data_IF_108368533483
#
_entry.id   IF_108368533483
#
_cell.length_a   1.000
_cell.length_b   1.000
_cell.length_c   1.000
_cell.angle_alpha   90.00
_cell.angle_beta   90.00
_cell.angle_gamma   90.00
#
_symmetry.space_group_name_H-M   'P 1'
#
loop_
_entity.id
_entity.type
_entity.pdbx_description
1 polymer ?
#
# COMPACT_ATOMS: atom_id res chain seq x y z
N UNK A 1 -29.11 3.62 -14.86
CA UNK A 1 -27.98 2.33 -14.45
C UNK A 1 -26.98 2.18 -13.06
N UNK A 2 -26.75 1.02 -12.58
CA UNK A 2 -25.95 1.12 -11.68
C UNK A 2 -24.69 1.59 -12.06
N UNK A 3 -24.13 2.54 -10.92
CA UNK A 3 -22.53 3.26 -11.11
C UNK A 3 -21.74 1.67 -10.59
N UNK A 4 -20.45 1.63 -11.54
CA UNK A 4 -19.12 1.15 -11.50
C UNK A 4 -18.03 1.47 -10.27
N UNK A 5 -17.67 0.51 -9.61
CA UNK A 5 -16.89 1.08 -8.23
C UNK A 5 -15.49 1.20 -8.74
N UNK A 6 -15.16 2.10 -7.98
CA UNK A 6 -13.77 3.36 -8.37
C UNK A 6 -13.21 3.23 -7.04
N UNK A 7 -11.82 3.06 -7.40
CA UNK A 7 -10.76 3.25 -6.24
C UNK A 7 -10.41 4.79 -6.38
N UNK A 8 -9.60 5.89 -5.28
CA UNK A 8 -8.81 6.70 -5.82
C UNK A 8 -7.37 6.35 -5.15
N UNK A 9 -6.81 6.48 -5.83
CA UNK A 9 -5.49 6.63 -5.55
C UNK A 9 -4.94 7.92 -5.49
N UNK A 10 -3.94 9.14 -4.56
CA UNK A 10 -3.88 10.33 -4.80
C UNK A 10 -2.18 10.04 -4.14
N UNK A 11 -1.35 10.33 -5.24
CA UNK A 11 0.42 10.42 -4.94
C UNK A 11 0.39 11.67 -4.32
N UNK A 12 1.26 11.61 -2.88
CA UNK A 12 1.79 12.63 -2.27
C UNK A 12 3.31 12.69 -2.36
N UNK A 13 4.12 13.31 -3.33
CA UNK A 13 5.25 13.15 -3.50
C UNK A 13 6.32 14.29 -3.07
N UNK A 14 5.98 14.17 -1.38
CA UNK A 14 6.77 15.02 -0.36
C UNK A 14 7.04 14.27 1.07
N UNK A 15 8.35 14.48 1.20
CA UNK A 15 9.12 13.96 2.35
C UNK A 15 9.64 14.89 2.57
N UNK A 16 10.21 14.91 4.10
CA UNK A 16 11.08 16.00 5.02
C UNK A 16 12.43 15.34 4.70
N UNK A 17 12.93 14.40 4.49
CA UNK A 17 13.90 13.59 3.88
C UNK A 17 13.29 11.97 3.52
N UNK A 18 14.43 11.08 2.44
CA UNK A 18 13.87 10.39 1.85
C UNK A 18 14.37 9.04 3.16
N UNK A 19 13.87 7.93 3.13
CA UNK A 19 14.49 6.76 4.21
C UNK A 19 15.60 6.31 2.82
N UNK A 20 16.40 5.04 3.60
CA UNK A 20 17.21 4.67 3.17
C UNK A 20 16.62 3.08 2.14
N UNK A 21 15.83 2.84 2.73
CA UNK A 21 15.26 2.10 2.37
C UNK A 21 14.01 1.51 1.04
N UNK A 22 13.96 3.75 1.11
CA UNK A 22 12.78 3.70 -0.06
C UNK A 22 12.85 4.11 -1.01
N UNK A 23 11.83 3.01 -2.04
CA UNK A 23 12.03 2.83 -3.51
C UNK A 23 10.77 4.20 -4.05
N UNK A 24 10.13 4.02 -3.19
CA UNK A 24 8.69 5.59 -3.28
C UNK A 24 8.90 6.35 -4.15
N UNK A 25 8.41 7.26 -5.20
CA UNK A 25 8.57 8.53 -5.98
C UNK A 25 8.35 9.44 -4.85
N UNK A 26 9.25 9.99 -4.13
CA UNK A 26 8.98 10.86 -3.27
C UNK A 26 10.18 11.78 -3.04
N UNK A 27 10.65 13.00 -2.69
CA UNK A 27 11.58 13.82 -2.69
C UNK A 27 11.23 14.99 -1.59
N UNK A 28 12.39 15.77 -0.96
CA UNK A 28 11.72 17.28 -0.50
C UNK A 28 11.52 18.26 -1.43
N UNK A 29 10.43 18.96 -1.04
CA UNK A 29 10.18 19.78 -1.35
C UNK A 29 9.90 21.36 -0.69
N UNK A 30 10.04 22.64 -1.11
CA UNK A 30 9.40 23.45 -0.59
C UNK A 30 8.03 24.01 -0.21
N UNK A 31 7.55 24.38 0.19
CA UNK A 31 5.84 24.65 0.55
C UNK A 31 5.50 25.77 -0.48
N UNK A 32 6.21 26.10 -1.31
CA UNK A 32 5.28 26.60 -2.66
C UNK A 32 5.10 25.64 -3.69
N UNK A 33 6.75 25.07 -3.74
CA UNK A 33 6.31 23.83 -4.77
C UNK A 33 5.23 22.84 -4.09
N UNK A 34 5.13 22.63 -3.14
CA UNK A 34 3.88 21.81 -2.46
C UNK A 34 2.33 22.57 -3.03
N UNK A 35 2.73 23.65 -2.64
CA UNK A 35 0.96 24.61 -3.04
C UNK A 35 1.07 24.49 -4.60
N UNK A 36 2.09 24.32 -5.43
CA UNK A 36 2.03 24.54 -6.80
C UNK A 36 1.25 23.38 -7.17
N UNK A 37 1.78 22.26 -6.72
CA UNK A 37 1.44 20.62 -6.90
C UNK A 37 0.30 20.22 -6.25
N UNK A 38 -0.49 21.12 -5.04
CA UNK A 38 -1.78 20.56 -4.74
C UNK A 38 -2.58 21.23 -5.73
N UNK A 39 -2.23 23.08 -6.05
CA UNK A 39 -3.26 23.27 -7.13
C UNK A 39 -2.61 22.45 -8.72
N UNK A 40 -2.51 22.11 -9.02
CA UNK A 40 -2.11 21.25 -10.07
C UNK A 40 -3.23 19.23 -9.91
N UNK A 41 -2.79 18.91 -8.81
CA UNK A 41 -3.59 17.85 -8.77
C UNK A 41 -5.48 17.89 -8.13
N UNK A 42 -5.57 19.78 -7.98
CA UNK A 42 -7.00 19.89 -7.93
C UNK A 42 -7.90 20.02 -9.32
N UNK A 43 -6.90 20.56 -10.34
CA UNK A 43 -6.99 20.78 -11.80
C UNK A 43 -7.43 19.23 -12.31
N UNK A 44 -6.51 18.60 -12.07
CA UNK A 44 -6.62 17.36 -12.97
C UNK A 44 -7.69 16.40 -12.14
N UNK A 45 -7.77 16.43 -10.66
CA UNK A 45 -9.56 15.80 -9.99
C UNK A 45 -10.66 16.52 -11.27
N UNK A 46 -10.31 17.68 -10.94
CA UNK A 46 -11.67 18.41 -11.89
C UNK A 46 -11.61 18.20 -13.33
N UNK A 47 -10.69 17.56 -13.81
CA UNK A 47 -10.37 16.88 -15.64
C UNK A 47 -11.15 15.79 -15.65
N UNK A 48 -11.85 14.76 -14.34
CA UNK A 48 -12.53 13.48 -14.32
C UNK A 48 -13.63 13.86 -14.50
N UNK A 49 -14.30 15.36 -14.49
CA UNK A 49 -15.85 15.39 -13.96
C UNK A 49 -16.66 14.43 -15.58
N UNK A 50 -16.22 13.87 -16.73
CA UNK A 50 -17.00 13.38 -17.39
C UNK A 50 -17.04 11.53 -17.14
N UNK A 51 -15.24 11.29 -16.65
CA UNK A 51 -15.27 10.09 -16.34
C UNK A 51 -16.12 9.77 -15.08
N UNK A 52 -16.61 10.69 -14.15
CA UNK A 52 -17.06 10.70 -12.94
C UNK A 52 -18.63 10.16 -12.82
N UNK A 53 -19.00 10.10 -13.82
CA UNK A 53 -20.88 10.27 -14.28
C UNK A 53 -20.93 8.55 -14.32
N UNK A 54 -19.81 8.08 -14.35
CA UNK A 54 -20.17 6.45 -14.64
C UNK A 54 -19.68 5.16 -13.29
N UNK A 55 -19.26 6.04 -12.66
CA UNK A 55 -18.60 5.90 -11.38
C UNK A 55 -19.02 5.85 -9.87
N UNK A 56 -18.88 5.17 -8.94
CA UNK A 56 -19.12 5.34 -7.37
C UNK A 56 -17.61 5.38 -7.09
N UNK A 57 -17.16 6.17 -6.07
CA UNK A 57 -16.03 5.81 -5.29
C UNK A 57 -16.06 4.96 -4.12
N UNK A 58 -15.34 3.66 -3.82
CA UNK A 58 -15.90 3.23 -2.75
C UNK A 58 -14.54 3.19 -1.85
N UNK A 59 -13.20 3.75 -2.40
CA UNK A 59 -12.33 4.25 -1.54
C UNK A 59 -11.46 5.04 -1.95
N UNK A 60 -10.44 5.67 -1.08
CA UNK A 60 -10.22 6.76 -1.57
C UNK A 60 -8.36 6.92 -0.45
N UNK A 61 -7.21 7.11 -1.26
CA UNK A 61 -6.43 6.51 -0.65
C UNK A 61 -5.45 7.59 -0.85
N UNK A 62 -4.48 8.43 -0.53
CA UNK A 62 -3.73 9.61 0.45
C UNK A 62 -2.09 8.69 0.40
N UNK A 63 -1.28 8.31 -0.24
CA UNK A 63 -0.18 7.88 -0.11
C UNK A 63 1.12 8.39 -0.87
N UNK A 64 2.29 8.09 -0.82
CA UNK A 64 3.32 8.09 -2.14
C UNK A 64 4.14 8.69 -1.21
N UNK A 65 4.96 9.82 -0.32
CA UNK A 65 5.70 10.22 0.31
C UNK A 65 5.53 10.53 1.26
N UNK A 66 4.73 11.53 2.11
CA UNK A 66 4.11 11.85 3.13
C UNK A 66 3.19 12.56 3.17
N UNK A 67 1.83 12.22 2.79
CA UNK A 67 0.48 12.73 3.08
C UNK A 67 0.22 13.96 4.17
N UNK A 68 0.51 13.66 5.35
CA UNK A 68 0.59 13.99 6.49
C UNK A 68 1.39 15.56 6.30
N UNK A 69 2.47 15.69 5.32
CA UNK A 69 2.58 17.25 5.60
C UNK A 69 1.71 17.85 4.89
N UNK A 70 0.77 17.55 4.52
CA UNK A 70 0.13 18.81 3.90
C UNK A 70 -0.84 19.83 4.92
N UNK A 71 -1.13 20.67 4.33
CA UNK A 71 -1.55 21.74 5.43
C UNK A 71 -3.21 21.36 5.75
N UNK A 72 -3.68 21.95 6.53
CA UNK A 72 -5.32 21.39 6.54
C UNK A 72 -6.24 22.44 5.62
N UNK A 73 -5.24 23.08 4.88
CA UNK A 73 -6.38 24.40 3.73
C UNK A 73 -6.16 23.22 2.60
N UNK A 74 -4.53 22.62 2.61
CA UNK A 74 -4.19 22.05 1.45
C UNK A 74 -5.07 20.54 1.30
N UNK A 75 -5.48 19.60 2.53
CA UNK A 75 -6.32 18.73 2.49
C UNK A 75 -8.04 18.93 2.24
N UNK A 76 -8.41 19.62 2.50
CA UNK A 76 -9.59 20.43 2.58
C UNK A 76 -9.66 21.07 0.58
N UNK A 77 -9.17 21.71 0.19
CA UNK A 77 -8.96 21.43 -1.71
C UNK A 77 -8.71 20.35 -1.75
N UNK A 78 -8.15 19.56 -1.97
CA UNK A 78 -8.11 18.01 -2.14
C UNK A 78 -9.38 17.34 -2.45
N UNK A 79 -10.00 17.41 -1.28
CA UNK A 79 -11.50 16.89 -0.94
C UNK A 79 -12.65 17.67 -1.17
N UNK A 80 -12.83 19.10 -1.19
CA UNK A 80 -13.32 19.76 -1.83
C UNK A 80 -13.40 19.24 -3.47
N UNK A 81 -12.50 19.46 -3.89
CA UNK A 81 -11.93 19.11 -5.33
C UNK A 81 -12.91 17.61 -5.89
N UNK A 82 -12.60 16.30 -5.07
CA UNK A 82 -12.74 15.19 -4.99
C UNK A 82 -14.65 15.18 -5.03
N UNK A 83 -14.62 15.70 -3.87
CA UNK A 83 -16.92 15.56 -3.54
C UNK A 83 -17.37 16.43 -4.60
N UNK A 84 -16.84 17.63 -4.96
CA UNK A 84 -17.25 18.22 -6.43
C UNK A 84 -17.42 17.66 -7.92
N UNK A 85 -16.22 16.76 -7.72
CA UNK A 85 -16.11 15.91 -8.80
C UNK A 85 -16.76 14.29 -9.08
N UNK A 86 -16.59 13.70 -8.16
CA UNK A 86 -17.12 12.02 -7.87
C UNK A 86 -18.21 11.85 -6.69
N UNK A 87 -18.79 11.02 -7.30
CA UNK A 87 -19.95 10.12 -6.11
C UNK A 87 -18.73 9.16 -5.18
N UNK A 88 -18.87 10.12 -4.28
CA UNK A 88 -18.50 8.86 -3.25
C UNK A 88 -19.50 8.69 -2.36
N UNK A 89 -19.29 6.74 -2.05
CA UNK A 89 -19.98 6.22 -1.28
C UNK A 89 -20.00 7.29 0.04
N UNK A 90 -21.36 6.96 0.73
CA UNK A 90 -20.81 7.16 2.29
C UNK A 90 -20.04 6.33 3.40
N UNK A 91 -19.69 5.32 2.98
CA UNK A 91 -19.52 4.38 3.62
C UNK A 91 -18.28 4.15 3.13
N UNK A 92 -17.26 4.90 2.10
CA UNK A 92 -16.24 4.90 1.25
C UNK A 92 -14.85 4.61 2.98
N UNK A 93 -13.94 3.81 2.43
CA UNK A 93 -13.18 3.81 3.16
C UNK A 93 -11.74 5.25 2.85
N UNK A 94 -11.49 6.10 3.12
CA UNK A 94 -10.71 7.11 3.04
C UNK A 94 -9.28 7.09 4.21
N UNK A 95 -8.20 6.47 3.39
CA UNK A 95 -7.33 6.22 4.06
C UNK A 95 -6.14 7.54 3.90
N UNK A 96 -5.59 7.70 4.81
CA UNK A 96 -4.08 8.67 4.96
C UNK A 96 -3.19 8.34 5.30
N UNK A 97 -1.98 7.91 4.53
CA UNK A 97 -0.57 8.08 5.02
C UNK A 97 0.36 9.00 6.03
N UNK A 98 0.75 8.80 7.11
CA UNK A 98 1.15 9.57 7.66
C UNK A 98 2.82 9.37 8.42
N UNK A 99 3.69 10.39 8.76
CA UNK A 99 4.69 10.12 9.31
C UNK A 99 4.78 10.48 10.81
N UNK A 100 5.11 10.15 11.77
CA UNK A 100 5.15 10.40 13.52
C UNK A 100 5.81 11.76 13.24
N UNK A 101 5.31 12.84 14.16
CA UNK A 101 5.72 14.11 14.18
C UNK A 101 5.13 14.94 13.13
N UNK A 102 4.96 14.56 12.31
CA UNK A 102 3.90 15.36 10.92
C UNK A 102 2.64 16.14 11.47
N UNK A 103 1.82 15.22 12.06
CA UNK A 103 0.44 16.14 12.91
C UNK A 103 0.56 16.45 14.19
N UNK A 104 -0.23 17.64 14.17
CA UNK A 104 -0.80 18.22 15.34
C UNK A 104 -2.26 17.51 15.66
N UNK A 105 -2.97 17.92 16.78
CA UNK A 105 -4.30 17.57 16.66
C UNK A 105 -5.21 18.66 15.75
N UNK A 106 -5.04 19.82 15.57
CA UNK A 106 -5.86 20.79 14.41
C UNK A 106 -5.97 20.54 13.35
N UNK A 107 -4.66 19.77 12.57
CA UNK A 107 -4.78 18.82 11.23
C UNK A 107 -5.47 17.26 11.30
N UNK A 108 -5.54 16.58 12.29
CA UNK A 108 -5.79 15.43 13.02
C UNK A 108 -7.55 15.88 12.88
N UNK A 109 -7.89 16.84 13.03
CA UNK A 109 -9.39 16.97 12.68
C UNK A 109 -9.64 17.95 11.68
N UNK A 110 -8.75 18.41 10.73
CA UNK A 110 -8.97 18.41 9.61
C UNK A 110 -9.04 17.70 8.63
N UNK A 111 -8.17 16.65 8.99
CA UNK A 111 -8.43 15.16 8.38
C UNK A 111 -9.63 14.31 8.61
N UNK A 112 -9.95 14.59 9.56
CA UNK A 112 -11.59 13.78 10.10
C UNK A 112 -13.24 14.49 9.50
N UNK A 113 -12.54 16.14 9.80
CA UNK A 113 -13.64 16.74 8.72
C UNK A 113 -13.59 16.57 7.24
N UNK A 114 -12.60 16.34 6.73
CA UNK A 114 -12.60 16.04 5.46
C UNK A 114 -12.76 14.51 5.00
N UNK A 115 -13.42 13.98 5.84
CA UNK A 115 -14.06 12.38 5.65
C UNK A 115 -12.86 10.99 5.49
N UNK A 116 -11.33 11.87 6.38
CA UNK A 116 -10.51 10.85 6.59
C UNK A 116 -10.80 9.62 8.20
N UNK A 117 -11.14 8.47 7.63
CA UNK A 117 -11.55 7.44 8.45
C UNK A 117 -10.93 5.83 8.78
N UNK A 118 -9.27 6.34 8.10
CA UNK A 118 -8.43 5.40 8.27
C UNK A 118 -6.92 6.10 7.86
N UNK A 119 -5.72 5.36 8.85
CA UNK A 119 -5.31 6.14 9.53
C UNK A 119 -3.93 5.12 9.05
N UNK A 120 -2.70 5.44 8.16
CA UNK A 120 -1.41 4.25 8.18
C UNK A 120 -0.48 5.32 8.60
N UNK A 121 -0.01 4.32 9.56
CA UNK A 121 1.90 5.19 10.09
C UNK A 121 2.58 4.46 9.76
N UNK A 122 3.31 5.13 9.29
CA UNK A 122 5.11 4.32 9.09
C UNK A 122 5.77 4.48 10.13
N UNK A 123 5.83 3.63 11.27
CA UNK A 123 6.63 3.33 13.07
C UNK A 123 7.86 2.52 12.05
N UNK A 124 7.88 1.37 11.72
CA UNK A 124 8.85 0.16 11.11
C UNK A 124 9.45 -0.24 12.07
N UNK A 125 9.80 -0.07 12.92
CA UNK A 125 10.58 -0.81 14.31
C UNK A 125 10.41 0.44 15.64
N UNK A 126 10.28 -0.02 16.54
CA UNK A 126 10.19 0.51 18.36
C UNK A 126 11.61 0.40 18.42
N UNK A 127 12.72 -0.08 17.56
CA UNK A 127 14.13 0.31 18.24
C UNK A 127 14.41 1.43 17.68
N UNK A 128 15.11 2.50 18.73
CA UNK A 128 15.65 3.74 17.99
C UNK A 128 16.71 3.67 17.38
N UNK A 129 17.74 2.72 17.21
CA UNK A 129 18.84 2.64 16.54
C UNK A 129 18.16 2.19 15.21
N UNK A 130 17.51 0.87 15.07
CA UNK A 130 16.76 0.62 13.77
C UNK A 130 16.38 1.53 12.57
N UNK A 131 15.69 2.64 13.67
CA UNK A 131 14.89 3.66 12.85
C UNK A 131 16.02 4.84 12.26
N UNK A 132 16.83 5.17 12.97
CA UNK A 132 17.78 5.58 12.75
C UNK A 132 18.83 4.75 11.57
N UNK A 133 18.90 3.58 11.79
CA UNK A 133 19.74 3.08 10.04
C UNK A 133 18.93 3.19 8.87
N UNK A 134 17.44 2.98 9.40
CA UNK A 134 16.73 3.16 8.21
C UNK A 134 16.32 4.68 7.75
N UNK A 135 17.22 5.61 8.48
CA UNK A 135 17.27 7.05 8.07
C UNK A 135 16.17 7.88 8.10
N UNK A 136 15.01 6.64 9.60
CA UNK A 136 13.68 7.67 9.71
C UNK A 136 14.13 8.86 10.69
N UNK A 137 13.62 9.63 10.72
CA UNK A 137 13.94 11.22 11.42
C UNK A 137 12.99 11.06 13.03
N UNK A 138 12.11 10.20 13.49
CA UNK A 138 11.87 9.70 14.40
C UNK A 138 12.14 8.58 15.34
N UNK A 139 11.67 9.34 17.00
CA UNK A 139 12.04 8.10 17.46
C UNK A 139 11.01 7.46 18.26
N UNK A 140 10.58 6.37 18.21
CA UNK A 140 9.91 5.88 19.03
C UNK A 140 8.23 6.75 20.11
N UNK A 141 9.30 7.16 20.95
CA UNK A 141 9.02 8.20 22.04
C UNK A 141 8.11 9.27 21.30
N UNK A 142 8.25 9.85 20.10
CA UNK A 142 7.58 10.71 19.43
C UNK A 142 6.55 9.77 18.68
N UNK A 143 6.71 8.72 18.14
CA UNK A 143 5.62 7.83 17.49
C UNK A 143 4.37 7.59 18.54
N UNK A 144 4.95 7.56 19.91
CA UNK A 144 3.43 7.50 20.88
C UNK A 144 3.42 8.81 21.03
N UNK A 145 4.15 9.26 21.43
CA UNK A 145 3.06 11.04 20.95
C UNK A 145 1.94 11.28 19.86
N UNK A 146 2.50 10.70 19.03
CA UNK A 146 1.60 11.10 17.62
C UNK A 146 0.58 10.19 17.70
N UNK A 147 0.44 8.87 18.02
CA UNK A 147 -0.13 7.43 18.35
C UNK A 147 -1.40 8.23 19.58
N UNK A 148 -1.03 8.99 20.64
CA UNK A 148 -1.78 9.87 21.65
C UNK A 148 -2.92 10.70 21.39
N UNK A 149 -1.81 11.40 20.30
CA UNK A 149 -2.51 12.76 19.29
C UNK A 149 -3.97 12.10 18.69
N UNK A 150 -3.71 10.97 17.78
CA UNK A 150 -4.45 10.15 17.36
C UNK A 150 -5.77 9.55 17.98
N UNK A 151 -5.40 8.51 18.96
CA UNK A 151 -6.66 8.44 19.72
C UNK A 151 -7.45 9.36 20.52
N UNK A 152 -6.93 10.96 20.54
CA UNK A 152 -7.49 12.16 20.87
C UNK A 152 -8.44 12.97 20.38
N UNK A 153 -8.21 12.55 18.90
CA UNK A 153 -8.38 12.89 18.02
C UNK A 153 -9.77 12.05 17.28
N UNK A 154 -10.02 10.18 18.42
CA UNK A 154 -11.07 9.91 17.74
C UNK A 154 -11.12 8.92 16.51
N UNK A 155 -9.97 8.67 16.01
CA UNK A 155 -9.53 7.45 14.95
C UNK A 155 -9.77 6.89 15.28
N UNK A 156 -10.60 5.21 14.88
CA UNK A 156 -11.14 3.84 15.42
C UNK A 156 -10.32 2.94 14.27
N UNK A 157 -9.92 3.23 13.08
CA UNK A 157 -9.33 2.46 12.22
C UNK A 157 -7.93 2.90 12.14
N UNK A 158 -6.64 2.30 12.71
CA UNK A 158 -5.54 2.60 12.75
C UNK A 158 -4.57 1.83 12.15
N UNK A 159 -3.75 1.80 11.24
CA UNK A 159 -2.66 0.87 11.19
C UNK A 159 -1.44 1.67 11.30
N UNK A 160 -0.38 0.39 12.12
CA UNK A 160 0.75 0.66 11.73
C UNK A 160 1.71 -0.31 10.45
N UNK A 161 2.35 0.63 10.68
CA UNK A 161 3.20 -0.24 9.24
C UNK A 161 4.92 -0.85 10.32
N UNK A 162 5.21 -2.29 9.87
CA UNK A 162 6.34 -2.65 10.38
C UNK A 162 7.39 -3.18 9.31
N UNK A 163 8.58 -3.02 9.84
CA UNK A 163 9.48 -4.14 8.88
C UNK A 163 10.09 -4.52 9.58
N UNK A 164 10.44 -6.31 8.81
CA UNK A 164 11.31 -7.17 9.65
C UNK A 164 12.41 -7.39 8.55
N UNK A 165 13.42 -8.07 9.35
CA UNK A 165 14.77 -8.27 8.33
C UNK A 165 15.64 -7.49 8.13
N UNK A 166 15.24 -6.27 9.36
CA UNK A 166 16.14 -5.10 9.11
C UNK A 166 17.99 -5.66 9.33
N UNK A 167 18.83 -4.63 8.68
CA UNK A 167 20.18 -5.01 9.07
C UNK A 167 20.48 -4.76 10.61
N UNK A 168 20.90 -5.71 11.17
CA UNK A 168 21.15 -5.78 12.33
C UNK A 168 19.78 -6.03 13.32
N UNK A 169 19.03 -6.60 12.87
CA UNK A 169 17.65 -6.76 13.59
C UNK A 169 17.80 -8.09 14.39
N UNK A 170 17.67 -8.51 15.32
CA UNK A 170 17.49 -9.88 15.90
C UNK A 170 16.19 -10.24 15.93
N UNK A 171 15.84 -11.19 16.27
CA UNK A 171 14.10 -11.89 16.57
C UNK A 171 14.03 -11.39 17.78
N UNK A 172 14.98 -11.15 18.75
CA UNK A 172 14.66 -10.62 19.83
C UNK A 172 14.30 -9.18 19.96
N UNK A 173 15.12 -8.39 19.13
CA UNK A 173 14.42 -6.95 19.12
C UNK A 173 13.26 -6.88 18.25
N UNK A 174 13.06 -7.76 17.22
CA UNK A 174 11.67 -7.75 16.30
C UNK A 174 10.51 -8.43 17.31
N UNK A 175 10.73 -9.00 18.59
CA UNK A 175 10.10 -9.41 19.10
C UNK A 175 9.34 -8.56 20.15
N UNK A 176 10.08 -7.79 20.82
CA UNK A 176 10.46 -6.57 21.33
C UNK A 176 9.14 -4.94 20.58
N UNK A 177 9.87 -5.46 19.31
CA UNK A 177 9.18 -4.42 18.54
C UNK A 177 7.41 -4.57 18.22
N UNK A 178 6.88 -5.84 18.02
CA UNK A 178 5.87 -6.32 17.99
C UNK A 178 5.41 -6.41 19.77
N UNK A 179 5.98 -6.64 20.43
CA UNK A 179 5.09 -6.66 21.87
C UNK A 179 4.50 -5.05 22.12
N UNK A 180 5.36 -4.08 21.95
CA UNK A 180 5.24 -2.33 22.12
C UNK A 180 4.27 -2.12 21.22
N UNK A 181 4.38 -3.13 20.11
CA UNK A 181 3.09 -2.32 19.33
C UNK A 181 1.20 -3.25 19.22
N UNK A 182 1.41 -4.24 19.61
CA UNK A 182 0.41 -4.91 19.87
C UNK A 182 -0.27 -4.20 21.55
N UNK A 183 0.71 -3.54 22.35
CA UNK A 183 0.40 -3.13 23.61
C UNK A 183 -0.79 -1.86 23.43
N UNK A 184 -0.81 -1.29 22.26
CA UNK A 184 -1.13 -0.04 21.48
C UNK A 184 -2.43 -0.33 20.81
N UNK A 185 -3.24 -1.50 20.92
CA UNK A 185 -4.38 -2.16 20.28
C UNK A 185 -4.47 -1.92 18.97
N UNK A 186 -3.78 -1.69 18.18
CA UNK A 186 -3.98 -1.40 16.53
C UNK A 186 -5.20 -2.15 16.03
N UNK A 187 -6.09 -1.53 14.76
CA UNK A 187 -6.71 -2.00 14.30
C UNK A 187 -6.38 -3.03 13.41
N UNK A 188 -4.99 -2.27 12.75
CA UNK A 188 -4.60 -2.96 11.56
C UNK A 188 -3.01 -2.98 11.95
N UNK A 189 -2.09 -4.11 11.39
CA UNK A 189 -0.53 -3.95 10.88
C UNK A 189 -0.24 -4.42 9.91
N UNK A 190 0.66 -3.52 9.32
CA UNK A 190 1.45 -3.78 7.95
C UNK A 190 2.81 -4.16 8.25
N UNK A 191 2.99 -5.52 7.90
CA UNK A 191 4.08 -5.97 8.46
C UNK A 191 5.01 -6.61 7.27
N UNK A 192 6.30 -6.10 6.69
CA UNK A 192 7.05 -6.44 5.49
C UNK A 192 7.83 -6.53 5.70
N UNK A 193 8.44 -7.79 5.12
CA UNK A 193 9.91 -8.38 4.89
C UNK A 193 11.39 -7.08 4.17
N UNK A 194 12.34 -6.66 4.66
CA UNK A 194 12.74 -5.96 3.42
C UNK A 194 12.97 -6.16 2.30
N UNK A 195 12.60 -5.59 1.81
CA UNK A 195 13.18 -5.72 0.56
C UNK A 195 14.41 -4.52 0.14
N UNK A 196 15.42 -4.73 -0.65
CA UNK A 196 16.36 -4.01 -1.16
C UNK A 196 16.36 -3.90 -2.99
N UNK A 197 15.37 -2.65 -2.97
CA UNK A 197 15.26 -2.12 -4.18
C UNK A 197 16.50 -1.39 -4.72
N UNK A 198 16.81 -1.78 -6.21
CA UNK A 198 17.75 -0.81 -6.73
C UNK A 198 17.45 0.93 -6.69
N UNK A 199 18.25 1.58 -6.60
CA UNK A 199 18.86 2.95 -6.32
C UNK A 199 18.35 3.66 -4.76
N UNK A 200 17.84 2.87 -3.80
CA UNK A 200 18.36 2.58 -2.95
C UNK A 200 19.65 2.74 -2.02
N UNK A 201 19.43 3.70 -1.03
CA UNK A 201 21.08 3.36 0.09
C UNK A 201 21.18 2.37 0.74
N UNK A 202 20.22 1.42 0.87
CA UNK A 202 20.59 -0.08 1.32
C UNK A 202 20.81 -0.87 -0.01
N UNK A 203 20.50 -0.91 -1.50
CA UNK A 203 20.75 -1.58 -2.41
C UNK A 203 22.20 -1.29 -2.54
N UNK A 204 22.79 -0.15 -2.47
CA UNK A 204 23.73 0.43 -2.54
C UNK A 204 25.00 0.38 -1.37
N UNK A 205 24.49 -0.41 -0.37
CA UNK A 205 25.16 -0.77 0.80
C UNK A 205 25.51 -2.33 0.76
N UNK A 206 24.68 -2.83 0.13
CA UNK A 206 24.35 -4.35 -0.35
C UNK A 206 25.46 -4.76 -1.23
N UNK A 207 25.62 -4.02 -2.56
CA UNK A 207 26.54 -4.53 -3.65
C UNK A 207 28.10 -3.63 -3.09
N UNK A 208 28.21 -2.85 -1.69
CA UNK A 208 29.39 -2.79 -1.23
C UNK A 208 30.05 -3.48 -0.65
N UNK A 209 29.24 -4.95 -0.03
CA UNK A 209 29.17 -5.68 0.83
C UNK A 209 29.31 -4.95 2.42
N UNK A 210 28.42 -3.84 2.81
CA UNK A 210 28.81 -3.21 4.01
C UNK A 210 27.39 -3.93 4.94
N UNK A 211 26.12 -4.94 4.13
CA UNK A 211 25.35 -5.73 4.68
C UNK A 211 25.50 -6.94 5.18
N UNK A 212 27.22 -7.32 4.71
CA UNK A 212 27.53 -8.93 5.10
C UNK A 212 28.00 -9.42 6.29
N UNK A 213 28.10 -8.51 7.08
CA UNK A 213 28.93 -8.13 8.44
C UNK A 213 29.01 -6.91 9.56
N UNK A 214 29.07 -7.02 10.60
CA UNK A 214 29.37 -6.38 11.40
C UNK A 214 27.84 -5.84 12.25
N UNK A 215 27.59 -4.71 12.63
CA UNK A 215 26.52 -4.50 13.50
C UNK A 215 25.36 -4.54 12.32
N UNK A 216 25.37 -4.13 11.24
CA UNK A 216 24.75 -4.36 10.51
C UNK A 216 24.19 -5.13 9.09
N UNK A 217 24.67 -6.24 9.79
CA UNK A 217 24.75 -7.39 9.15
C UNK A 217 23.32 -7.93 8.72
N UNK A 218 22.75 -7.77 7.78
CA UNK A 218 21.43 -8.51 7.50
C UNK A 218 20.99 -10.08 7.59
N UNK A 219 19.53 -10.31 8.32
CA UNK A 219 19.32 -11.48 8.77
C UNK A 219 20.03 -12.70 7.98
N UNK A 220 20.00 -14.05 8.59
CA UNK A 220 20.09 -14.69 7.69
C UNK A 220 18.52 -15.24 7.05
N UNK A 221 18.14 -16.17 5.99
CA UNK A 221 16.80 -16.50 5.71
C UNK A 221 16.23 -17.22 6.93
N UNK A 222 16.94 -18.32 7.33
CA UNK A 222 16.43 -19.08 8.33
C UNK A 222 15.88 -17.60 9.85
N UNK A 223 16.53 -16.46 10.12
CA UNK A 223 16.46 -15.79 10.97
C UNK A 223 15.02 -14.97 10.33
N UNK A 224 15.04 -14.77 8.74
CA UNK A 224 13.63 -13.79 8.24
C UNK A 224 12.69 -14.31 8.37
N UNK A 225 12.85 -15.61 8.33
CA UNK A 225 11.58 -16.91 8.35
C UNK A 225 11.49 -16.42 9.43
N UNK A 226 11.68 -17.05 10.34
CA UNK A 226 11.28 -17.20 11.97
C UNK A 226 11.09 -15.72 12.62
N UNK A 227 11.16 -14.56 11.93
CA UNK A 227 10.70 -13.23 12.03
C UNK A 227 9.11 -13.34 11.17
N UNK A 228 9.18 -14.07 10.36
CA UNK A 228 7.56 -14.17 9.35
C UNK A 228 6.77 -14.90 10.27
N UNK A 229 7.06 -16.31 10.88
CA UNK A 229 6.14 -17.03 11.65
C UNK A 229 5.94 -16.46 13.13
N UNK A 230 6.83 -15.37 13.73
CA UNK A 230 6.37 -14.81 15.14
C UNK A 230 5.68 -13.64 14.61
N UNK A 231 5.87 -12.85 13.57
CA UNK A 231 4.90 -12.30 13.23
C UNK A 231 3.19 -13.04 12.99
N UNK A 232 3.46 -13.77 12.59
CA UNK A 232 1.66 -14.51 12.23
C UNK A 232 1.32 -15.07 13.66
N UNK A 233 1.85 -16.15 14.19
CA UNK A 233 1.82 -16.22 15.81
C UNK A 233 1.22 -14.97 16.64
N UNK A 234 1.99 -13.70 16.81
CA UNK A 234 1.88 -12.88 17.35
C UNK A 234 1.01 -12.13 17.14
N UNK A 235 0.47 -11.86 16.35
CA UNK A 235 -0.92 -11.55 15.67
C UNK A 235 -2.05 -11.88 15.59
N UNK A 236 -1.83 -13.40 14.97
CA UNK A 236 -3.18 -14.09 15.72
C UNK A 236 -3.66 -14.13 17.24
N UNK A 237 -2.27 -14.28 17.98
CA UNK A 237 -2.73 -14.16 19.96
C UNK A 237 -3.55 -13.11 19.82
N UNK A 238 -3.47 -11.76 19.44
CA UNK A 238 -3.59 -10.11 19.22
C UNK A 238 -4.75 -10.34 19.04
N UNK A 239 -5.80 -11.46 17.98
CA UNK A 239 -7.03 -10.96 17.23
C UNK A 239 -7.14 -11.02 16.01
N UNK A 240 -5.67 -10.28 15.21
CA UNK A 240 -5.51 -10.13 14.17
C UNK A 240 -5.33 -11.17 13.31
N UNK A 241 -6.48 -11.36 12.33
CA UNK A 241 -6.18 -12.72 11.14
C UNK A 241 -4.98 -11.86 9.94
N UNK A 242 -4.30 -12.65 9.18
CA UNK A 242 -3.53 -12.61 8.11
C UNK A 242 -4.72 -12.64 7.10
N UNK A 243 -4.79 -11.76 6.11
CA UNK A 243 -5.84 -11.44 5.21
C UNK A 243 -4.99 -11.42 3.83
N UNK A 244 -4.00 -10.73 3.77
CA UNK A 244 -3.32 -11.06 2.28
C UNK A 244 -1.89 -10.90 2.67
N UNK A 245 -0.61 -11.42 1.72
CA UNK A 245 0.35 -11.38 2.23
C UNK A 245 1.29 -10.43 3.16
N UNK A 246 1.00 -9.07 3.21
CA UNK A 246 2.19 -8.65 4.45
C UNK A 246 0.81 -7.95 5.39
N UNK A 247 -0.37 -7.99 5.16
CA UNK A 247 -1.46 -7.41 6.07
C UNK A 247 -2.36 -8.27 7.01
N UNK A 248 -2.54 -7.56 8.08
CA UNK A 248 -3.10 -8.28 9.17
C UNK A 248 -3.71 -7.57 9.76
N UNK A 249 -5.57 -7.54 9.90
CA UNK A 249 -6.22 -7.01 10.70
C UNK A 249 -7.05 -7.67 11.97
N UNK A 250 -7.96 -6.73 13.02
CA UNK A 250 -8.77 -7.32 13.28
C UNK A 250 -10.31 -7.60 12.44
N UNK A 251 -10.63 -8.46 12.54
CA UNK A 251 -12.16 -8.48 11.81
C UNK A 251 -13.21 -7.27 11.14
N UNK A 252 -12.80 -6.92 10.48
CA UNK A 252 -13.77 -5.39 9.39
C UNK A 252 -13.08 -4.97 9.72
N UNK A 253 -11.67 -5.20 9.51
CA UNK A 253 -10.61 -3.46 9.58
C UNK A 253 -9.87 -4.16 8.31
N UNK A 254 -9.64 -4.76 7.40
CA UNK A 254 -8.81 -5.67 6.75
C UNK A 254 -9.21 -4.16 5.47
N UNK A 255 -7.90 -3.53 5.17
CA UNK A 255 -7.64 -2.19 3.82
C UNK A 255 -8.64 -2.31 2.86
N UNK A 256 -9.38 -2.32 2.86
CA UNK A 256 -10.39 -1.85 1.46
C UNK A 256 -9.73 -1.53 0.40
N UNK A 257 -8.94 -0.67 0.31
CA UNK A 257 -8.38 0.04 -1.08
C UNK A 257 -6.99 -1.10 -1.83
N UNK A 258 -6.58 -1.64 -0.63
CA UNK A 258 -5.41 -3.15 -0.59
C UNK A 258 -6.35 -3.87 -1.42
N UNK A 259 -7.26 -4.34 -0.78
CA UNK A 259 -8.08 -5.19 -1.11
C UNK A 259 -8.80 -5.27 -2.82
N UNK A 260 -9.34 -3.77 -3.11
CA UNK A 260 -9.36 -3.64 -4.29
C UNK A 260 -8.46 -3.85 -5.38
N UNK A 261 -7.21 -3.94 -5.12
CA UNK A 261 -5.91 -4.12 -6.05
C UNK A 261 -5.73 -5.13 -6.13
N UNK A 262 -6.06 -6.29 -5.42
CA UNK A 262 -5.75 -7.85 -5.26
C UNK A 262 -7.22 -8.28 -6.21
N UNK A 263 -8.35 -7.56 -6.08
CA UNK A 263 -10.04 -8.04 -6.64
C UNK A 263 -9.29 -7.39 -8.24
N UNK A 264 -8.56 -6.64 -8.49
CA UNK A 264 -8.76 -5.93 -9.89
C UNK A 264 -9.69 -4.84 -10.10
N UNK A 265 -10.03 -4.23 -8.87
CA UNK A 265 -11.19 -3.11 -9.17
C UNK A 265 -10.67 -2.25 -10.04
N UNK A 266 -11.71 -1.54 -10.49
CA UNK A 266 -10.63 -0.31 -11.39
C UNK A 266 -10.67 0.91 -10.61
N UNK A 267 -9.42 1.31 -10.85
CA UNK A 267 -9.13 2.62 -9.76
C UNK A 267 -8.24 3.90 -10.81
N UNK A 268 -8.35 4.99 -10.16
CA UNK A 268 -7.62 6.06 -10.90
C UNK A 268 -6.82 6.83 -10.00
N UNK A 269 -5.34 6.70 -10.11
CA UNK A 269 -4.14 7.03 -10.09
C UNK A 269 -3.99 9.00 -10.45
N UNK A 270 -4.28 9.75 -9.22
CA UNK A 270 -3.46 11.28 -9.11
C UNK A 270 -2.31 11.59 -8.72
N UNK A 271 -1.66 12.43 -9.43
CA UNK A 271 -0.66 13.17 -9.37
C UNK A 271 0.48 12.39 -10.08
N UNK A 272 1.39 12.92 -9.91
CA UNK A 272 2.59 12.65 -10.61
C UNK A 272 3.28 11.42 -10.48
N UNK A 273 3.71 9.94 -10.79
CA UNK A 273 4.09 8.52 -10.90
C UNK A 273 2.98 7.78 -10.39
N UNK A 274 1.47 8.23 -10.30
CA UNK A 274 0.46 7.76 -10.54
C UNK A 274 0.25 6.35 -11.30
N UNK A 275 -0.35 5.53 -11.07
CA UNK A 275 -0.96 4.57 -12.01
C UNK A 275 -2.56 4.22 -12.19
N UNK A 276 -3.19 4.46 -12.74
CA UNK A 276 -4.72 4.21 -12.91
C UNK A 276 -5.06 2.56 -14.14
N UNK A 277 -6.11 1.80 -13.85
CA UNK A 277 -6.32 1.05 -14.55
C UNK A 277 -8.50 0.93 -14.69
N UNK A 278 -8.58 1.42 -16.16
CA UNK A 278 -9.84 2.21 -15.95
C UNK A 278 -10.49 1.67 -17.13
N UNK A 279 -11.34 0.55 -17.42
CA UNK A 279 -12.39 -0.10 -18.35
C UNK A 279 -11.09 -1.13 -19.42
N UNK A 280 -10.17 -1.73 -18.77
CA UNK A 280 -8.85 -2.36 -18.87
C UNK A 280 -8.10 -2.17 -19.72
N UNK A 281 -8.08 -0.44 -19.98
CA UNK A 281 -6.77 0.26 -19.96
C UNK A 281 -5.49 0.47 -18.47
N UNK A 282 -4.45 0.46 -18.93
CA UNK A 282 -3.18 0.45 -17.81
C UNK A 282 -2.71 2.06 -18.44
N UNK A 283 -2.59 2.49 -17.31
CA UNK A 283 -2.02 4.10 -18.21
C UNK A 283 -1.19 4.64 -16.61
N UNK A 284 0.15 5.31 -16.76
CA UNK A 284 0.83 5.96 -15.25
C UNK A 284 0.61 7.07 -16.39
N UNK A 285 0.96 8.30 -14.88
CA UNK A 285 1.13 9.87 -15.13
C UNK A 285 2.93 9.75 -15.21
N UNK A 286 3.49 10.90 -15.57
CA UNK A 286 4.73 11.30 -15.18
C UNK A 286 5.33 11.38 -13.88
N UNK A 287 6.32 10.70 -13.95
CA UNK A 287 7.16 10.57 -12.69
C UNK A 287 8.26 11.93 -12.41
N UNK A 288 7.67 13.15 -12.88
CA UNK A 288 8.22 14.65 -12.69
C UNK A 288 7.19 15.61 -11.85
N UNK A 289 7.38 16.10 -10.54
CA UNK A 289 7.00 17.17 -9.91
C UNK A 289 6.49 18.07 -11.08
N UNK A 290 7.94 18.82 -11.78
CA UNK A 290 7.50 20.09 -12.38
C UNK A 290 7.35 19.99 -13.23
N UNK A 291 7.73 18.56 -14.06
CA UNK A 291 6.96 18.64 -15.42
C UNK A 291 5.22 18.47 -15.35
N UNK A 292 4.93 17.70 -14.22
CA UNK A 292 3.43 17.75 -13.42
C UNK A 292 3.05 18.34 -13.54
N UNK A 293 3.38 19.56 -12.78
CA UNK A 293 2.59 21.15 -12.25
C UNK A 293 2.36 21.85 -13.79
N UNK A 294 3.50 21.78 -14.47
CA UNK A 294 3.83 22.55 -15.59
C UNK A 294 2.79 21.93 -16.73
N UNK A 295 2.63 20.86 -16.95
CA UNK A 295 1.58 19.92 -17.92
C UNK A 295 0.25 20.35 -17.84
N UNK A 296 -0.16 20.24 -16.43
CA UNK A 296 -1.26 20.44 -16.05
C UNK A 296 -2.19 22.23 -16.00
N UNK A 297 -0.99 23.12 -15.67
CA UNK A 297 -1.02 24.17 -15.81
C UNK A 297 -1.22 24.80 -17.21
N UNK A 298 -0.60 23.82 -18.68
CA UNK A 298 -0.69 24.81 -19.60
C UNK A 298 -1.87 23.63 -20.22
N UNK A 299 -2.69 22.42 -19.33
CA UNK A 299 -3.59 21.67 -20.12
C UNK A 299 -3.06 20.41 -20.98
N UNK A 300 -1.98 20.14 -21.10
CA UNK A 300 -1.26 19.34 -21.48
C UNK A 300 -1.37 17.67 -21.38
N UNK A 301 -1.19 16.95 -22.28
CA UNK A 301 -1.34 15.40 -21.19
C UNK A 301 -0.25 15.07 -20.16
N UNK A 302 -0.51 14.84 -19.20
CA UNK A 302 0.39 13.82 -17.89
C UNK A 302 0.84 12.45 -18.33
N UNK A 303 0.04 11.25 -19.25
CA UNK A 303 -0.47 10.30 -19.32
C UNK A 303 0.86 9.73 -19.94
N UNK A 304 1.57 8.61 -19.48
CA UNK A 304 2.58 7.70 -20.44
C UNK A 304 2.38 6.41 -20.13
N UNK A 305 2.96 5.49 -21.13
CA UNK A 305 2.62 4.07 -21.09
C UNK A 305 1.43 3.54 -20.88
N UNK A 306 0.48 4.02 -22.02
CA UNK A 306 -1.04 3.84 -21.92
C UNK A 306 -0.82 1.77 -22.81
N UNK A 307 -1.33 1.37 -22.40
CA UNK A 307 -1.91 -0.12 -22.74
C UNK A 307 -3.13 -0.84 -22.54
N UNK A 308 -3.59 -0.85 -23.21
CA UNK A 308 -4.95 -1.83 -23.39
C UNK A 308 -4.46 -2.99 -22.92
N UNK A 309 -5.13 -4.05 -21.56
CA UNK A 309 -4.77 -5.22 -21.69
C UNK A 309 -5.56 -6.31 -22.32
N UNK A 310 -4.74 -7.01 -23.28
CA UNK A 310 -5.25 -8.24 -23.32
C UNK A 310 -6.00 -9.12 -22.53
N UNK A 311 -6.75 -10.22 -23.02
CA UNK A 311 -7.40 -10.97 -22.12
C UNK A 311 -6.30 -11.83 -21.55
N UNK A 312 -5.32 -12.36 -22.20
CA UNK A 312 -4.41 -12.97 -21.59
C UNK A 312 -3.73 -12.29 -20.29
N UNK A 313 -3.28 -11.19 -20.44
CA UNK A 313 -2.65 -10.15 -19.79
C UNK A 313 -3.74 -10.59 -18.03
N UNK A 314 -4.99 -9.77 -18.45
CA UNK A 314 -5.91 -9.82 -17.42
C UNK A 314 -6.15 -11.11 -16.56
N UNK A 315 -6.27 -12.28 -17.70
CA UNK A 315 -5.99 -13.77 -16.90
C UNK A 315 -5.17 -13.96 -16.19
N UNK A 316 -3.75 -13.63 -16.11
CA UNK A 316 -2.63 -13.40 -15.45
C UNK A 316 -2.78 -12.32 -13.89
N UNK A 317 -3.04 -11.25 -14.22
CA UNK A 317 -3.73 -10.48 -13.13
C UNK A 317 -4.43 -11.12 -12.57
N UNK A 318 -5.79 -11.77 -12.75
CA UNK A 318 -6.40 -12.09 -11.98
C UNK A 318 -6.04 -12.97 -10.74
N UNK A 319 -4.85 -13.90 -11.65
CA UNK A 319 -4.08 -15.25 -10.91
C UNK A 319 -3.56 -14.18 -9.95
N UNK A 320 -2.65 -13.69 -10.55
CA UNK A 320 -1.28 -13.62 -9.31
C UNK A 320 -1.57 -12.42 -8.39
N UNK A 321 -2.31 -11.53 -8.80
CA UNK A 321 -3.00 -10.24 -7.65
C UNK A 321 -4.01 -11.38 -7.02
N UNK A 322 -4.95 -11.87 -7.24
CA UNK A 322 -5.87 -12.77 -6.20
C UNK A 322 -5.31 -13.58 -5.43
N UNK A 323 -4.81 -14.37 -6.24
CA UNK A 323 -3.44 -15.24 -4.80
C UNK A 323 -3.16 -14.75 -4.15
N UNK A 324 -2.81 -13.51 -4.16
CA UNK A 324 -1.96 -12.30 -2.83
C UNK A 324 -3.06 -12.69 -1.45
N UNK A 325 -4.05 -13.41 -1.90
CA UNK A 325 -4.86 -12.89 -0.45
C UNK A 325 -5.32 -14.39 0.00
N UNK A 326 -5.18 -14.60 1.11
CA UNK A 326 -5.40 -15.38 2.04
C UNK A 326 -6.79 -16.59 1.44
N UNK A 327 -7.49 -15.81 1.05
CA UNK A 327 -8.96 -16.77 0.02
C UNK A 327 -8.59 -16.77 -0.90
N UNK A 328 -7.54 -16.64 -1.67
CA UNK A 328 -7.38 -16.79 -3.07
C UNK A 328 -8.39 -16.61 -3.77
N UNK A 329 -8.47 -16.71 -5.56
CA UNK A 329 -8.83 -16.82 -6.16
C UNK A 329 -10.33 -18.32 -6.21
N UNK A 330 -11.33 -17.29 -6.56
CA UNK A 330 -12.73 -18.38 -7.15
C UNK A 330 -12.42 -18.60 -8.47
N UNK A 331 -12.80 -20.12 -9.08
CA UNK A 331 -13.19 -20.65 -10.36
C UNK A 331 -14.22 -19.93 -10.87
N UNK A 332 -15.43 -19.97 -10.38
CA UNK A 332 -16.48 -19.13 -10.60
C UNK A 332 -16.34 -17.98 -11.20
N UNK A 333 -15.41 -17.29 -10.34
CA UNK A 333 -15.53 -15.74 -11.07
C UNK A 333 -14.31 -15.99 -11.83
N UNK A 334 -13.63 -15.95 -12.18
CA UNK A 334 -12.85 -16.13 -13.18
C UNK A 334 -13.54 -16.68 -14.61
N UNK A 335 -14.27 -17.70 -14.08
CA UNK A 335 -15.58 -18.48 -15.45
C UNK A 335 -16.36 -17.06 -15.86
N UNK A 336 -16.65 -16.34 -15.02
CA UNK A 336 -17.83 -15.79 -14.99
C UNK A 336 -17.29 -14.31 -15.65
N UNK A 337 -15.84 -13.61 -16.01
CA UNK A 337 -14.94 -12.57 -16.00
C UNK A 337 -14.67 -12.90 -17.58
N UNK A 338 -13.78 -14.05 -17.48
CA UNK A 338 -13.39 -14.78 -19.11
C UNK A 338 -13.82 -15.64 -19.75
N UNK A 339 -14.74 -16.18 -19.19
CA UNK A 339 -16.16 -17.24 -20.03
C UNK A 339 -15.32 -18.49 -20.51
N UNK A 340 -14.41 -18.58 -19.77
CA UNK A 340 -12.94 -20.07 -20.32
C UNK A 340 -13.31 -20.38 -18.43
N UNK A 341 -12.72 -21.72 -18.38
CA UNK A 341 -12.61 -22.50 -17.30
C UNK A 341 -11.25 -22.24 -16.76
N UNK A 342 -10.77 -22.01 -15.40
CA UNK A 342 -9.42 -22.00 -15.04
C UNK A 342 -8.55 -22.78 -15.78
N UNK A 343 -9.16 -23.82 -15.26
CA UNK A 343 -8.45 -25.57 -15.31
C UNK A 343 -7.74 -25.10 -16.92
N UNK A 344 -8.84 -25.53 -17.93
CA UNK A 344 -8.41 -25.06 -19.57
C UNK A 344 -7.26 -24.53 -19.67
N UNK A 345 -7.37 -23.16 -18.81
CA UNK A 345 -5.79 -22.56 -19.17
C UNK A 345 -4.68 -22.49 -17.96
N UNK A 346 -4.54 -22.92 -17.15
CA UNK A 346 -3.47 -23.06 -16.24
C UNK A 346 -3.69 -24.21 -15.38
N UNK A 347 -4.42 -25.33 -16.14
CA UNK A 347 -4.91 -26.89 -14.99
C UNK A 347 -3.20 -27.47 -15.08
N UNK A 348 -2.28 -27.37 -15.93
CA UNK A 348 -0.92 -27.90 -15.74
C UNK A 348 0.01 -27.20 -14.17
N UNK A 349 -0.10 -26.08 -14.49
CA UNK A 349 0.16 -24.94 -12.84
C UNK A 349 0.01 -25.16 -11.98
N UNK A 350 -1.64 -25.78 -11.78
CA UNK A 350 -2.42 -25.65 -10.85
C UNK A 350 -2.36 -27.21 -10.48
N UNK A 351 -1.95 -28.23 -11.19
CA UNK A 351 -1.34 -29.36 -10.84
C UNK A 351 -0.04 -29.63 -10.38
N UNK A 352 1.01 -29.20 -10.55
CA UNK A 352 2.32 -29.24 -10.50
C UNK A 352 2.21 -28.20 -9.05
N UNK A 353 1.26 -26.76 -9.13
CA UNK A 353 1.79 -25.98 -7.85
C UNK A 353 0.71 -27.14 -6.27
N UNK A 354 -0.47 -27.54 -6.80
CA UNK A 354 -0.81 -28.52 -5.92
C UNK A 354 0.15 -29.76 -5.42
N UNK A 355 0.90 -30.77 -6.22
CA UNK A 355 1.67 -31.39 -6.30
C UNK A 355 2.98 -31.26 -5.49
N UNK A 356 3.66 -29.90 -5.58
CA UNK A 356 4.57 -29.15 -4.98
C UNK A 356 4.01 -28.85 -3.16
N UNK A 357 2.67 -28.96 -3.22
CA UNK A 357 2.03 -28.18 -1.75
C UNK A 357 1.93 -26.55 -1.50
N UNK A 358 2.06 -26.36 -2.50
CA UNK A 358 2.27 -24.91 -2.53
C UNK A 358 0.48 -24.26 -3.04
N UNK A 359 -0.03 -24.32 -3.60
CA UNK A 359 -1.57 -24.50 -3.68
C UNK A 359 -2.56 -25.53 -2.81
N UNK A 360 -3.65 -24.89 -2.30
CA UNK A 360 -5.03 -25.84 -2.06
C UNK A 360 -5.78 -25.24 -2.99
N UNK A 361 -6.94 -26.65 -2.93
CA UNK A 361 -8.24 -26.17 -3.27
C UNK A 361 -9.47 -26.38 -2.38
N UNK A 362 -10.09 -25.75 -2.12
CA UNK A 362 -11.42 -25.55 -0.96
C UNK A 362 -12.44 -25.54 -1.96
N UNK A 363 -13.21 -26.12 -1.91
CA UNK A 363 -14.81 -25.91 -2.60
C UNK A 363 -14.69 -25.36 -4.77
N UNK A 364 -14.83 -24.14 -4.35
CA UNK A 364 -14.46 -23.19 -6.08
C UNK A 364 -13.10 -22.38 -6.13
N UNK A 365 -12.74 -22.55 -4.75
CA UNK A 365 -11.18 -21.57 -4.21
C UNK A 365 -10.42 -22.29 -4.70
N UNK A 366 -9.56 -21.60 -5.09
CA UNK A 366 -7.68 -21.82 -5.40
C UNK A 366 -7.12 -20.51 -4.45
N UNK A 367 -5.99 -21.10 -3.31
CA UNK A 367 -5.55 -20.32 -2.79
C UNK A 367 -3.95 -20.90 -2.20
N UNK A 368 -3.13 -19.76 -2.10
CA UNK A 368 -1.91 -20.57 -1.40
C UNK A 368 -2.01 -21.19 -0.50
N UNK A 369 -0.97 -22.31 0.34
CA UNK A 369 -0.80 -22.81 1.16
C UNK A 369 -0.06 -21.93 2.20
N UNK A 370 0.18 -22.16 3.38
CA UNK A 370 1.06 -21.31 4.07
C UNK A 370 2.61 -21.60 3.53
N UNK A 371 2.67 -22.41 3.26
CA UNK A 371 4.70 -22.82 2.16
C UNK A 371 3.92 -21.99 1.04
N UNK A 372 3.39 -21.76 0.47
CA UNK A 372 3.22 -21.43 -0.81
C UNK A 372 3.11 -19.73 -0.45
N UNK A 373 2.32 -19.18 0.44
CA UNK A 373 2.57 -17.85 0.99
C UNK A 373 4.31 -17.49 1.06
N UNK A 374 5.12 -18.08 1.81
CA UNK A 374 6.56 -17.61 2.09
C UNK A 374 6.94 -17.47 0.61
N UNK A 375 6.55 -18.42 0.06
CA UNK A 375 7.51 -18.13 -1.66
C UNK A 375 6.65 -17.73 -2.60
N UNK A 376 5.70 -16.91 -2.32
CA UNK A 376 4.21 -16.30 -2.85
C UNK A 376 4.87 -15.96 -4.20
N UNK A 377 6.01 -15.15 -4.12
CA UNK A 377 6.76 -14.56 -5.98
C UNK A 377 7.04 -15.85 -6.89
N UNK A 378 7.58 -16.74 -6.19
CA UNK A 378 8.00 -17.88 -7.39
C UNK A 378 6.88 -18.33 -7.91
N UNK A 379 5.63 -18.74 -6.96
CA UNK A 379 4.30 -18.98 -7.37
C UNK A 379 3.57 -18.06 -7.86
N UNK A 380 3.64 -17.17 -7.56
CA UNK A 380 3.04 -16.26 -8.68
C UNK A 380 3.70 -16.10 -9.70
N UNK A 381 4.78 -16.03 -10.10
CA UNK A 381 5.39 -16.13 -11.55
C UNK A 381 5.04 -17.11 -11.99
N UNK A 382 4.91 -18.29 -11.87
CA UNK A 382 3.81 -19.49 -12.56
C UNK A 382 2.86 -19.10 -13.56
N UNK A 383 2.16 -18.01 -12.79
CA UNK A 383 1.09 -17.76 -13.87
C UNK A 383 1.49 -16.96 -15.02
N UNK A 384 1.99 -16.29 -15.37
CA UNK A 384 2.37 -15.59 -16.24
C UNK A 384 2.85 -16.53 -17.69
N UNK A 385 2.00 -16.50 -18.69
CA UNK A 385 1.51 -16.91 -19.90
C UNK A 385 2.33 -16.89 -21.46
#
# INVERSE_FOLDING_TARGET
MKKRNLELYLHIPFCVRKCNYCDFFSASGTEEEQAAYVSAMVQEIQSYQELSGEYEVQTIFLGGGTPSLLTPEQIEQIFNAIYHTFSVNENAEITMEMNPGTVDIEKLHAMKAAGVNRLSIGLQSAQNEELKMLGRIHTFEEFLETWKLIEQAGFKNRNIDLMSALPGQTIESYEDTLSKVLALEPEHISAYSLILEEGTVFYDWYEKGKLDRGAWKLPSEEEEYAMGELTILRLAEAGMHRYEISNYAKPGKECRHNLGYWDRTEYLGIGAGSSSLIKGERFDHIRDRKAYIEKIRNGESILIDREILSVESQMEEFMYLGLRKVEGVSRIDFQNYFGKNVDDVYGKILDKLEEEQLLEFSGDRIRLTHRGMDVSNCVLAEFLL
#
